data_IF_629466688661
#
_entry.id   IF_629466688661
#
_cell.length_a   1.000
_cell.length_b   1.000
_cell.length_c   1.000
_cell.angle_alpha   90.00
_cell.angle_beta   90.00
_cell.angle_gamma   90.00
#
_symmetry.space_group_name_H-M   'P 1'
#
loop_
_entity.id
_entity.type
_entity.pdbx_description
1 polymer ?
#
# COMPACT_ATOMS: atom_id res chain seq x y z
N UNK A 1 40.82 28.99 -4.44
CA UNK A 1 39.69 28.77 -5.16
C UNK A 1 39.35 26.99 -4.12
N UNK A 2 38.10 27.31 -3.52
CA UNK A 2 37.71 26.30 -3.08
C UNK A 2 36.46 25.78 -3.73
N UNK A 3 36.51 24.70 -4.18
CA UNK A 3 35.45 24.06 -5.30
C UNK A 3 34.63 23.07 -4.25
N UNK A 4 33.44 23.82 -3.97
CA UNK A 4 32.14 23.03 -3.56
C UNK A 4 31.64 21.99 -3.76
N UNK A 5 31.85 20.40 -3.35
CA UNK A 5 30.97 19.36 -3.33
C UNK A 5 29.19 19.86 -3.80
N UNK A 6 29.27 19.41 -5.02
CA UNK A 6 27.33 20.20 -5.43
C UNK A 6 27.19 18.51 -5.57
N UNK A 7 26.65 18.13 -3.81
CA UNK A 7 26.00 16.89 -3.80
C UNK A 7 24.37 17.46 -4.52
N UNK A 8 24.77 16.43 -5.15
CA UNK A 8 23.40 16.20 -6.55
C UNK A 8 22.30 15.91 -5.21
N UNK A 9 21.53 17.22 -4.86
CA UNK A 9 20.50 16.90 -4.58
C UNK A 9 19.38 16.23 -5.52
N UNK A 10 19.52 14.86 -4.84
CA UNK A 10 18.35 13.30 -4.77
C UNK A 10 17.45 14.20 -4.04
N UNK A 11 16.72 14.70 -4.80
CA UNK A 11 15.19 15.01 -4.65
C UNK A 11 14.48 14.40 -3.73
N UNK A 12 14.85 13.91 -2.71
CA UNK A 12 14.44 12.71 -1.97
C UNK A 12 12.49 13.69 -1.67
N UNK A 13 11.81 13.39 -2.02
CA UNK A 13 10.80 14.27 -1.99
C UNK A 13 10.18 14.09 -0.64
N UNK A 14 9.72 15.71 0.06
CA UNK A 14 9.17 15.68 1.19
C UNK A 14 7.67 14.81 1.21
N UNK A 15 7.24 14.09 2.17
CA UNK A 15 6.04 13.79 2.16
C UNK A 15 5.05 14.29 1.35
N UNK A 16 5.21 15.93 1.78
CA UNK A 16 4.75 16.83 0.82
C UNK A 16 4.57 16.99 -0.64
N UNK A 17 5.89 17.01 -1.07
CA UNK A 17 6.67 16.89 -2.41
C UNK A 17 6.24 15.84 -2.87
N UNK A 18 6.00 14.85 -2.68
CA UNK A 18 5.91 13.21 -4.04
C UNK A 18 4.81 13.50 -4.47
N UNK A 19 4.40 13.68 -5.35
CA UNK A 19 3.49 13.72 -6.40
C UNK A 19 3.04 12.83 -5.89
N UNK A 20 2.02 12.16 -5.05
CA UNK A 20 0.97 11.47 -4.48
C UNK A 20 0.03 10.93 -5.67
N UNK A 21 0.15 9.17 -5.76
CA UNK A 21 -0.18 8.74 -7.20
C UNK A 21 -1.94 9.65 -7.01
N UNK A 22 -2.37 9.90 -8.16
CA UNK A 22 -3.48 11.03 -8.08
C UNK A 22 -4.97 10.30 -7.49
N UNK A 23 -4.88 8.97 -6.96
CA UNK A 23 -5.73 8.47 -6.31
C UNK A 23 -5.67 9.01 -4.91
N UNK A 24 -4.26 8.55 -4.42
CA UNK A 24 -4.00 8.76 -3.03
C UNK A 24 -4.48 10.62 -2.60
N UNK A 25 -4.32 11.66 -3.91
CA UNK A 25 -4.59 12.47 -3.67
C UNK A 25 -5.84 13.12 -3.92
N UNK A 26 -6.69 12.15 -4.37
CA UNK A 26 -8.04 12.16 -4.14
C UNK A 26 -8.94 11.76 -3.01
N UNK A 27 -8.19 11.17 -2.40
CA UNK A 27 -8.82 10.21 -0.78
C UNK A 27 -8.09 11.51 0.25
N UNK A 28 -7.15 12.28 -0.25
CA UNK A 28 -6.59 13.29 0.46
C UNK A 28 -7.46 15.02 0.17
N UNK A 29 -8.50 14.85 -0.88
CA UNK A 29 -9.47 16.47 -1.16
C UNK A 29 -10.38 15.75 -1.24
N UNK A 30 -11.05 14.68 -1.02
CA UNK A 30 -12.47 14.66 -0.84
C UNK A 30 -13.45 14.08 0.63
N UNK A 31 -12.42 13.87 1.39
CA UNK A 31 -12.30 12.63 2.66
C UNK A 31 -11.20 14.27 3.53
N UNK A 32 -10.14 14.64 3.31
CA UNK A 32 -9.43 15.50 3.12
C UNK A 32 -9.46 16.20 4.98
N UNK A 33 -10.07 16.79 5.40
CA UNK A 33 -10.33 17.65 6.51
C UNK A 33 -10.58 16.68 7.44
N UNK A 34 -11.26 15.65 7.24
CA UNK A 34 -11.54 14.83 8.44
C UNK A 34 -10.25 13.67 8.64
N UNK A 35 -9.72 13.27 7.63
CA UNK A 35 -8.40 12.48 7.65
C UNK A 35 -7.19 12.90 8.19
N UNK A 36 -7.02 14.42 7.58
CA UNK A 36 -5.97 15.08 8.10
C UNK A 36 -5.61 15.51 9.70
N UNK A 37 -7.03 15.84 9.96
CA UNK A 37 -7.49 16.13 12.05
C UNK A 37 -6.89 15.31 12.59
N UNK A 38 -7.01 13.67 12.34
CA UNK A 38 -7.15 12.46 12.99
C UNK A 38 -5.92 11.95 12.57
N UNK A 39 -5.12 11.44 12.05
CA UNK A 39 -4.25 10.88 11.02
C UNK A 39 -2.97 11.29 11.37
N UNK A 40 -1.85 12.32 12.20
CA UNK A 40 -1.04 12.71 12.43
C UNK A 40 0.05 11.64 12.67
N UNK A 41 -0.48 10.87 13.82
CA UNK A 41 0.36 9.59 14.39
C UNK A 41 0.62 8.84 13.08
N UNK A 42 -0.77 8.54 12.39
CA UNK A 42 -0.59 7.38 11.44
C UNK A 42 0.50 7.97 10.20
N UNK A 43 0.41 8.94 9.59
CA UNK A 43 1.20 9.96 8.96
C UNK A 43 2.69 9.52 9.46
N UNK A 44 2.69 9.90 10.96
CA UNK A 44 4.47 9.92 11.48
C UNK A 44 4.79 8.70 11.22
N UNK A 45 4.09 7.36 11.38
CA UNK A 45 4.01 5.90 11.48
C UNK A 45 4.68 5.30 10.31
N UNK A 46 3.81 6.21 9.07
CA UNK A 46 3.53 5.79 7.56
C UNK A 46 5.12 6.28 6.83
N UNK A 47 5.44 7.31 7.31
CA UNK A 47 6.56 8.22 6.92
C UNK A 47 7.94 7.28 7.64
N UNK A 48 8.18 6.89 8.95
CA UNK A 48 9.37 6.36 9.65
C UNK A 48 9.20 4.94 8.78
N UNK A 49 8.36 4.51 8.51
CA UNK A 49 7.98 2.74 8.19
C UNK A 49 8.95 3.05 6.41
N UNK A 50 8.58 3.95 5.69
CA UNK A 50 8.50 4.22 4.16
C UNK A 50 10.66 4.52 4.08
N UNK A 51 10.75 5.37 5.30
CA UNK A 51 12.34 5.79 5.69
C UNK A 51 13.26 4.56 5.98
N UNK A 52 12.83 3.72 6.94
CA UNK A 52 13.37 2.59 6.68
C UNK A 52 13.45 1.17 5.83
N UNK A 53 12.78 1.50 4.97
CA UNK A 53 12.54 0.72 3.19
C UNK A 53 13.63 1.49 2.59
N UNK A 54 13.77 2.53 2.60
CA UNK A 54 14.60 3.40 1.49
C UNK A 54 15.96 3.08 1.75
N UNK A 55 16.26 3.01 3.53
CA UNK A 55 17.58 2.18 3.47
C UNK A 55 18.00 1.03 3.40
N UNK A 56 17.06 0.48 2.41
CA UNK A 56 17.45 -1.12 2.10
C UNK A 56 17.78 -0.70 0.27
N UNK A 57 18.45 -2.32 0.10
CA UNK A 57 18.87 -2.22 -1.30
C UNK A 57 17.41 -2.00 -2.58
N UNK A 58 17.73 -2.00 -3.54
CA UNK A 58 16.58 -2.29 -4.16
C UNK A 58 16.15 -3.56 -4.43
N UNK A 59 16.79 -4.84 -4.35
CA UNK A 59 16.45 -6.36 -4.12
C UNK A 59 15.55 -6.33 -6.12
N UNK A 60 15.14 -8.08 -6.09
CA UNK A 60 14.89 -8.38 -7.71
C UNK A 60 13.37 -7.35 -7.85
N UNK A 61 13.13 -7.49 -8.70
CA UNK A 61 11.82 -6.21 -9.26
C UNK A 61 10.45 -7.17 -9.24
N UNK A 62 9.36 -6.61 -9.34
CA UNK A 62 8.62 -6.87 -8.65
C UNK A 62 7.28 -6.22 -9.12
N UNK A 63 6.10 -6.36 -8.19
CA UNK A 63 4.91 -5.61 -8.49
C UNK A 63 3.62 -5.62 -7.08
N UNK A 64 3.34 -4.37 -7.18
CA UNK A 64 2.20 -4.05 -6.22
C UNK A 64 0.56 -4.84 -6.68
N UNK A 65 -0.15 -5.49 -5.93
CA UNK A 65 -0.86 -6.08 -6.55
C UNK A 65 -2.21 -5.70 -5.16
N UNK A 66 -3.79 -5.81 -5.57
CA UNK A 66 -4.75 -6.11 -4.79
C UNK A 66 -5.43 -7.64 -4.92
N UNK A 67 -5.98 -8.32 -3.70
CA UNK A 67 -6.19 -9.11 -3.42
C UNK A 67 -7.98 -8.42 -3.50
N UNK A 68 -8.90 -9.00 -4.44
CA UNK A 68 -10.50 -8.01 -4.53
C UNK A 68 -11.23 -9.48 -4.86
N UNK A 69 -12.29 -9.47 -3.42
CA UNK A 69 -13.58 -10.53 -3.41
C UNK A 69 -13.77 -10.75 -4.70
N UNK A 70 -14.19 -11.69 -4.97
CA UNK A 70 -14.84 -12.32 -6.50
C UNK A 70 -16.42 -12.81 -6.04
N UNK A 71 -16.73 -12.76 -4.86
CA UNK A 71 -17.99 -13.42 -4.50
C UNK A 71 -18.40 -12.11 -3.59
N UNK A 72 -19.72 -12.08 -3.16
CA UNK A 72 -20.24 -11.10 -2.03
C UNK A 72 -20.49 -12.24 -0.97
N UNK A 73 -20.04 -12.22 0.07
CA UNK A 73 -20.20 -12.27 1.22
C UNK A 73 -19.01 -12.09 2.50
N UNK A 74 -19.34 -13.60 3.62
CA UNK A 74 -17.89 -12.89 4.57
C UNK A 74 -16.88 -13.23 4.54
N UNK A 75 -15.85 -12.37 4.38
CA UNK A 75 -14.37 -12.56 4.33
C UNK A 75 -13.99 -12.80 5.27
N UNK A 76 -12.50 -13.37 6.08
CA UNK A 76 -11.37 -13.78 7.26
C UNK A 76 -11.56 -12.16 7.48
N UNK A 77 -11.35 -11.72 8.87
CA UNK A 77 -10.85 -9.83 8.93
C UNK A 77 -9.40 -10.57 10.26
N UNK A 78 -8.81 -10.06 9.44
CA UNK A 78 -7.68 -10.20 10.60
C UNK A 78 -7.17 -9.10 10.69
N UNK A 79 -7.76 -7.76 10.87
CA UNK A 79 -7.44 -6.85 11.65
C UNK A 79 -7.76 -7.04 13.38
N UNK A 80 -9.30 -7.43 13.56
CA UNK A 80 -9.95 -7.97 15.21
C UNK A 80 -9.88 -9.52 15.24
N UNK A 81 -9.77 -10.18 13.83
CA UNK A 81 -10.62 -11.51 14.12
C UNK A 81 -12.04 -11.77 13.52
N UNK A 82 -12.31 -12.40 13.30
CA UNK A 82 -13.81 -12.76 12.90
C UNK A 82 -14.02 -12.75 10.80
N UNK A 83 -15.12 -12.21 10.71
CA UNK A 83 -15.22 -11.93 9.20
C UNK A 83 -15.97 -10.53 8.98
N UNK A 84 -15.68 -10.33 7.89
CA UNK A 84 -16.30 -8.84 7.44
C UNK A 84 -16.79 -9.13 6.08
N UNK A 85 -18.68 -8.59 5.57
CA UNK A 85 -19.08 -8.93 4.45
C UNK A 85 -18.23 -7.79 3.20
N UNK A 86 -17.77 -8.52 2.18
CA UNK A 86 -17.20 -7.75 0.97
C UNK A 86 -18.36 -7.92 0.05
N UNK A 87 -18.15 -7.14 -0.99
CA UNK A 87 -19.13 -7.22 -2.23
C UNK A 87 -17.95 -7.35 -3.26
N UNK A 88 -18.05 -7.95 -4.09
CA UNK A 88 -17.55 -8.28 -5.05
C UNK A 88 -16.79 -7.07 -5.64
N UNK A 89 -15.05 -7.05 -5.81
CA UNK A 89 -14.65 -5.53 -6.02
C UNK A 89 -13.83 -4.94 -5.01
N UNK A 90 -14.60 -5.46 -3.99
CA UNK A 90 -13.66 -4.61 -2.57
C UNK A 90 -12.88 -5.52 -1.86
N UNK A 91 -11.85 -4.49 -1.90
CA UNK A 91 -10.02 -4.87 -1.58
C UNK A 91 -10.57 -5.86 0.01
N UNK A 92 -9.66 -6.84 -0.34
CA UNK A 92 -9.20 -7.60 0.87
C UNK A 92 -8.08 -7.67 1.36
N UNK A 93 -7.43 -7.48 0.70
CA UNK A 93 -5.90 -6.79 0.90
C UNK A 93 -4.78 -6.55 0.17
N UNK A 94 -3.86 -5.35 0.17
CA UNK A 94 -2.60 -5.11 -1.05
C UNK A 94 -1.69 -6.00 -0.62
N UNK A 95 -0.65 -6.06 -1.19
CA UNK A 95 0.21 -6.86 -1.26
C UNK A 95 1.29 -6.54 -2.39
N UNK A 96 2.93 -7.06 -2.29
CA UNK A 96 3.92 -6.64 -2.98
C UNK A 96 4.37 -8.27 -3.55
N UNK A 97 4.57 -8.68 -4.59
CA UNK A 97 5.75 -9.95 -5.09
C UNK A 97 6.50 -9.56 -6.20
N UNK A 98 7.59 -10.65 -5.81
CA UNK A 98 8.81 -10.23 -6.77
C UNK A 98 9.00 -11.48 -7.60
N UNK A 99 7.94 -12.41 -6.95
CA UNK A 99 7.75 -13.84 -8.06
C UNK A 99 6.72 -14.00 -8.94
N UNK A 100 6.05 -12.20 -8.79
CA UNK A 100 4.71 -12.63 -9.93
C UNK A 100 3.89 -13.13 -9.45
N UNK A 101 3.00 -13.75 -10.11
CA UNK A 101 1.70 -14.12 -10.36
C UNK A 101 1.71 -15.81 -9.41
N UNK A 102 2.69 -16.60 -9.24
CA UNK A 102 3.10 -17.48 -9.08
C UNK A 102 3.34 -17.10 -7.37
N UNK A 103 2.59 -16.02 -6.76
CA UNK A 103 3.43 -15.91 -5.64
C UNK A 103 1.63 -16.74 -4.69
N UNK A 104 0.79 -17.13 -5.52
CA UNK A 104 -0.65 -17.45 -4.85
C UNK A 104 -0.50 -18.15 -6.34
N UNK A 105 -1.29 -19.75 -5.57
CA UNK A 105 -2.11 -20.81 -6.72
C UNK A 105 -3.03 -19.79 -7.15
N UNK A 106 -3.95 -20.23 -8.61
CA UNK A 106 -5.04 -19.91 -8.80
C UNK A 106 -6.01 -20.39 -7.81
N UNK A 107 -6.11 -21.98 -7.66
CA UNK A 107 -6.66 -22.33 -6.65
C UNK A 107 -6.67 -22.11 -5.09
N UNK A 108 -5.93 -21.75 -4.52
CA UNK A 108 -6.05 -20.83 -3.30
C UNK A 108 -6.62 -19.66 -3.40
N UNK A 109 -6.75 -18.54 -4.54
CA UNK A 109 -7.45 -17.54 -5.15
C UNK A 109 -8.66 -17.94 -4.81
N UNK A 110 -9.17 -18.80 -5.98
CA UNK A 110 -10.37 -19.33 -5.80
C UNK A 110 -11.07 -19.63 -4.84
N UNK A 111 -10.53 -20.70 -4.31
CA UNK A 111 -11.04 -20.99 -2.73
C UNK A 111 -11.43 -20.23 -1.80
N UNK A 112 -10.42 -19.06 -1.79
CA UNK A 112 -10.32 -17.60 -0.67
C UNK A 112 -11.74 -17.03 -1.68
N UNK A 113 -12.29 -17.26 -2.63
CA UNK A 113 -13.11 -16.30 -3.29
C UNK A 113 -12.57 -14.96 -3.54
N UNK A 114 -11.26 -15.40 -3.75
CA UNK A 114 -10.14 -13.95 -4.17
C UNK A 114 -9.50 -13.83 -5.66
N UNK A 115 -9.54 -13.11 -5.99
CA UNK A 115 -8.30 -12.39 -7.42
C UNK A 115 -7.40 -11.68 -7.33
N UNK A 116 -6.07 -12.02 -8.07
CA UNK A 116 -5.05 -10.65 -7.43
C UNK A 116 -5.09 -10.05 -8.72
N UNK A 117 -5.28 -8.57 -8.70
CA UNK A 117 -4.98 -7.73 -9.38
C UNK A 117 -4.09 -7.20 -9.42
N UNK A 118 -3.31 -6.73 -10.33
CA UNK A 118 -2.01 -6.24 -10.59
C UNK A 118 -2.25 -4.91 -10.61
N UNK A 119 -1.00 -4.09 -10.06
CA UNK A 119 -1.33 -2.19 -9.69
C UNK A 119 0.22 -1.97 -10.43
N UNK A 120 -0.34 -1.66 -11.47
CA UNK A 120 0.89 -1.00 -12.33
C UNK A 120 1.56 0.60 -11.63
N UNK A 121 2.46 0.92 -11.70
CA UNK A 121 3.53 0.30 -12.39
C UNK A 121 4.05 -0.44 -11.46
N UNK A 122 4.86 -1.36 -12.33
CA UNK A 122 5.66 -2.49 -11.25
C UNK A 122 7.04 -1.39 -10.62
N UNK A 123 8.22 -2.26 -9.98
CA UNK A 123 9.39 -1.42 -9.78
C UNK A 123 10.26 -2.72 -9.32
N UNK A 124 11.52 -2.03 -8.70
CA UNK A 124 12.58 -2.65 -7.66
C UNK A 124 11.74 -2.92 -6.59
N UNK A 125 12.07 -4.40 -5.38
CA UNK A 125 11.47 -4.30 -4.06
C UNK A 125 11.30 -3.45 -3.12
N UNK A 126 12.14 -2.63 -3.39
CA UNK A 126 12.30 -1.17 -2.27
C UNK A 126 11.31 -0.63 -2.55
N UNK A 127 10.99 -0.08 -4.20
CA UNK A 127 10.01 0.83 -4.55
C UNK A 127 8.63 0.13 -4.16
N UNK A 128 8.20 -1.26 -4.76
CA UNK A 128 6.91 -1.65 -4.34
C UNK A 128 6.67 -2.10 -2.84
N UNK A 129 7.85 -2.30 -2.38
CA UNK A 129 7.72 -2.19 -1.08
C UNK A 129 6.84 -0.88 -0.46
N UNK A 130 7.34 0.45 -0.50
CA UNK A 130 7.13 1.82 -0.60
C UNK A 130 5.62 1.87 -1.09
N UNK A 131 5.68 1.55 -2.04
CA UNK A 131 3.94 1.51 -3.32
C UNK A 131 2.82 0.68 -1.97
N UNK A 132 3.24 -0.49 -1.83
CA UNK A 132 2.14 -1.24 -0.56
C UNK A 132 1.92 -0.26 0.20
N UNK A 133 2.86 0.03 0.93
CA UNK A 133 2.71 1.04 2.30
C UNK A 133 1.34 2.16 2.18
N UNK A 134 1.95 3.08 0.68
CA UNK A 134 1.07 4.07 0.04
C UNK A 134 -0.64 3.34 0.50
N UNK A 135 -0.77 2.42 -0.68
CA UNK A 135 -2.10 1.80 -1.01
C UNK A 135 -2.31 0.91 0.41
N UNK A 136 -1.74 0.48 1.42
CA UNK A 136 -2.98 0.16 3.10
C UNK A 136 -2.99 1.37 4.04
N UNK A 137 -2.18 2.55 3.76
CA UNK A 137 -2.48 3.73 4.96
C UNK A 137 -3.63 4.24 3.85
N UNK A 138 -3.68 4.63 2.52
CA UNK A 138 -4.67 5.36 2.02
C UNK A 138 -5.78 4.31 1.99
N UNK A 139 -5.99 2.72 2.10
CA UNK A 139 -7.20 2.64 2.36
C UNK A 139 -8.03 2.73 3.46
N UNK A 140 -6.55 2.56 5.18
CA UNK A 140 -7.38 3.13 6.09
C UNK A 140 -7.21 4.33 6.40
N UNK A 141 -6.93 5.24 5.60
CA UNK A 141 -7.91 6.61 5.48
C UNK A 141 -8.72 7.18 5.27
N UNK A 142 -9.27 5.99 4.53
CA UNK A 142 -11.01 6.09 3.60
C UNK A 142 -12.09 5.37 4.39
N UNK A 143 -11.12 4.51 5.19
CA UNK A 143 -12.19 2.91 5.44
C UNK A 143 -12.23 3.53 6.56
N UNK A 144 -11.24 4.14 7.61
CA UNK A 144 -11.20 4.36 8.92
C UNK A 144 -10.44 2.86 9.68
N UNK A 145 -10.36 2.03 8.74
CA UNK A 145 -10.14 0.03 9.17
C UNK A 145 -8.80 0.06 8.10
N UNK A 146 -7.87 -0.95 8.14
CA UNK A 146 -7.07 -1.25 7.37
C UNK A 146 -7.92 -2.58 6.63
N UNK A 147 -7.43 -3.06 4.99
CA UNK A 147 -8.00 -3.66 4.58
C UNK A 147 -8.25 -4.97 5.21
N UNK A 148 -8.97 -5.93 5.31
CA UNK A 148 -9.05 -7.18 5.86
C UNK A 148 -8.04 -7.92 6.38
N UNK A 149 -6.90 -8.18 5.09
CA UNK A 149 -6.46 -9.23 4.80
C UNK A 149 -5.05 -8.71 5.09
N UNK A 150 -4.72 -7.54 5.51
CA UNK A 150 -3.66 -6.35 6.52
C UNK A 150 -3.61 -6.34 8.01
N UNK A 151 -3.40 -7.40 8.27
CA UNK A 151 -3.17 -7.31 10.18
C UNK A 151 -2.68 -6.33 10.61
N UNK A 152 -1.53 -6.12 10.02
CA UNK A 152 -0.99 -4.87 10.77
C UNK A 152 -0.47 -3.77 9.53
N UNK A 153 0.30 -2.38 9.64
CA UNK A 153 1.08 -1.61 8.57
C UNK A 153 2.14 -2.25 8.45
N UNK A 154 2.55 -3.21 7.91
CA UNK A 154 3.61 -4.23 8.08
C UNK A 154 4.87 -3.44 6.98
#
# INVERSE_FOLDING_TARGET
MTLGFITTDVMIPEPSDAAWPKWAGYAVAGGAAAAYLYSGDYIDKMTREINRIKERSLGPPGFVYELVATKNGPYPNLNNGGTINLKVGDVWKYGQTTKGFVRYSDKDLKAKGLEMIPLPPGGYQMEILIQEKYYIYGYYFLHGHRPPGNPIFR
#
